data_IF_390580715480
#
_entry.id   IF_390580715480
#
_cell.length_a   1.000
_cell.length_b   1.000
_cell.length_c   1.000
_cell.angle_alpha   90.00
_cell.angle_beta   90.00
_cell.angle_gamma   90.00
#
_symmetry.space_group_name_H-M   'P 1'
#
loop_
_entity.id
_entity.type
_entity.pdbx_description
1 polymer ?
#
# COMPACT_ATOMS: atom_id res chain seq x y z
N UNK A 1 -7.39 50.43 -3.37
CA UNK A 1 -8.32 50.11 -3.93
C UNK A 1 -9.16 51.13 -4.31
N UNK A 2 -10.16 51.05 -5.71
CA UNK A 2 -11.58 51.63 -5.62
C UNK A 2 -12.35 51.44 -5.65
N UNK A 3 -12.46 50.44 -5.01
CA UNK A 3 -14.01 49.25 -4.96
C UNK A 3 -15.29 50.39 -4.99
N UNK A 4 -15.70 50.29 -5.83
CA UNK A 4 -17.17 50.72 -5.86
C UNK A 4 -18.19 49.63 -5.10
N UNK A 5 -18.56 49.58 -4.02
CA UNK A 5 -19.12 49.13 -3.27
C UNK A 5 -20.41 48.86 -3.41
N UNK A 6 -20.77 49.85 -4.73
CA UNK A 6 -22.45 50.24 -4.90
C UNK A 6 -22.87 49.51 -5.89
N UNK A 7 -24.75 49.52 -5.97
CA UNK A 7 -24.81 48.78 -6.60
C UNK A 7 -24.60 48.78 -8.19
N UNK A 8 -24.34 47.76 -9.48
CA UNK A 8 -23.56 47.99 -9.93
C UNK A 8 -24.70 48.16 -11.53
N UNK A 9 -25.88 48.32 -11.03
CA UNK A 9 -27.04 48.70 -12.12
C UNK A 9 -26.85 50.20 -12.07
N UNK A 10 -26.42 50.71 -10.73
CA UNK A 10 -26.33 52.05 -10.92
C UNK A 10 -25.20 52.68 -11.76
N UNK A 11 -24.20 51.71 -11.79
CA UNK A 11 -22.77 51.97 -13.14
C UNK A 11 -23.52 51.80 -14.62
N UNK A 12 -24.37 50.51 -14.86
CA UNK A 12 -24.65 50.75 -16.19
C UNK A 12 -26.14 51.69 -16.32
N UNK A 13 -27.12 52.02 -15.42
CA UNK A 13 -27.62 53.65 -15.54
C UNK A 13 -27.00 54.21 -15.61
N UNK A 14 -25.95 54.73 -15.12
CA UNK A 14 -25.04 56.07 -15.44
C UNK A 14 -24.71 56.28 -16.42
N UNK A 15 -23.91 55.17 -17.39
CA UNK A 15 -23.63 55.14 -18.67
C UNK A 15 -24.73 54.96 -19.41
N UNK A 16 -25.82 54.68 -19.34
CA UNK A 16 -27.11 53.95 -20.31
C UNK A 16 -26.83 53.27 -20.94
N UNK A 17 -25.97 52.03 -20.67
CA UNK A 17 -25.26 51.09 -21.20
C UNK A 17 -25.44 49.78 -20.66
N UNK A 18 -25.97 48.39 -20.90
CA UNK A 18 -25.65 47.25 -19.92
C UNK A 18 -24.30 46.40 -19.85
N UNK A 19 -23.38 47.51 -19.08
CA UNK A 19 -21.74 46.98 -19.05
C UNK A 19 -21.66 45.37 -18.15
N UNK A 20 -22.75 44.75 -17.71
CA UNK A 20 -22.07 43.48 -17.21
C UNK A 20 -23.13 42.19 -17.59
N UNK A 21 -23.68 42.96 -18.34
CA UNK A 21 -24.79 41.69 -19.16
C UNK A 21 -26.05 41.22 -18.38
N UNK A 22 -26.38 41.54 -17.79
CA UNK A 22 -27.56 41.25 -16.99
C UNK A 22 -28.69 41.46 -17.48
N UNK A 23 -29.10 42.08 -18.40
CA UNK A 23 -30.33 42.69 -19.10
C UNK A 23 -31.20 43.32 -18.18
N UNK A 24 -31.11 44.38 -17.02
CA UNK A 24 -31.96 45.34 -16.62
C UNK A 24 -32.46 46.45 -16.96
N UNK A 25 -33.44 46.72 -16.61
CA UNK A 25 -34.00 48.18 -17.09
C UNK A 25 -33.01 49.24 -16.83
N UNK A 26 -32.31 50.31 -17.82
CA UNK A 26 -31.14 50.88 -18.25
C UNK A 26 -32.00 52.37 -17.84
N UNK A 27 -32.88 52.55 -17.49
CA UNK A 27 -34.07 53.55 -17.57
C UNK A 27 -33.82 54.61 -16.13
N UNK A 28 -33.10 56.01 -16.85
CA UNK A 28 -32.91 56.95 -16.05
C UNK A 28 -33.92 57.92 -15.67
N UNK A 29 -34.47 58.17 -14.52
CA UNK A 29 -35.57 59.06 -14.08
C UNK A 29 -34.68 60.42 -15.27
N UNK A 30 -35.39 61.25 -15.99
CA UNK A 30 -35.26 62.54 -16.48
C UNK A 30 -35.16 63.22 -15.74
N UNK A 31 -35.39 63.39 -14.48
CA UNK A 31 -35.54 64.18 -13.58
C UNK A 31 -34.56 63.75 -11.90
N UNK A 32 -33.60 64.62 -11.32
CA UNK A 32 -33.46 63.81 -10.17
C UNK A 32 -35.02 64.05 -9.21
N UNK A 33 -35.05 63.78 -7.86
CA UNK A 33 -36.22 64.67 -6.90
C UNK A 33 -35.74 65.72 -6.16
N UNK A 34 -36.16 66.88 -6.26
CA UNK A 34 -36.43 68.11 -5.93
C UNK A 34 -35.91 69.02 -7.02
N UNK A 35 -36.07 68.69 -8.95
CA UNK A 35 -35.41 69.92 -9.30
C UNK A 35 -36.59 69.57 -10.26
N UNK A 36 -37.58 70.69 -10.75
CA UNK A 36 -38.64 70.85 -11.28
C UNK A 36 -38.04 71.48 -13.08
N UNK A 37 -38.16 70.93 -13.41
CA UNK A 37 -37.76 71.34 -15.41
C UNK A 37 -36.33 70.53 -15.70
N UNK A 38 -36.48 70.06 -17.06
CA UNK A 38 -35.44 69.76 -17.93
C UNK A 38 -34.35 70.40 -17.42
N UNK A 39 -33.37 70.13 -17.24
CA UNK A 39 -31.98 70.76 -17.69
C UNK A 39 -31.65 70.23 -19.31
N UNK A 40 -31.72 71.34 -19.78
CA UNK A 40 -31.17 71.24 -21.08
C UNK A 40 -30.29 70.45 -21.30
N UNK A 41 -30.42 69.22 -22.52
CA UNK A 41 -29.50 68.44 -23.48
C UNK A 41 -28.15 69.06 -23.40
N UNK A 42 -26.97 69.51 -22.62
CA UNK A 42 -25.78 69.98 -22.91
C UNK A 42 -24.89 68.73 -23.83
N UNK A 43 -24.67 68.76 -24.67
CA UNK A 43 -24.01 67.92 -25.76
C UNK A 43 -22.38 68.12 -25.00
N UNK A 44 -22.37 66.72 -24.85
CA UNK A 44 -20.96 66.49 -24.00
C UNK A 44 -19.78 66.88 -24.70
N UNK A 45 -19.00 67.92 -24.36
CA UNK A 45 -17.38 67.87 -24.87
C UNK A 45 -16.76 66.83 -25.12
N UNK A 46 -16.04 66.59 -26.55
CA UNK A 46 -14.85 65.98 -26.70
C UNK A 46 -14.40 65.26 -25.60
N UNK A 47 -13.73 65.77 -24.94
CA UNK A 47 -13.41 65.34 -23.45
C UNK A 47 -13.91 64.37 -22.55
N UNK A 48 -15.61 65.23 -22.65
CA UNK A 48 -16.54 64.71 -21.94
C UNK A 48 -16.87 63.17 -22.48
N UNK A 49 -17.08 62.74 -23.37
CA UNK A 49 -17.23 61.97 -24.31
C UNK A 49 -16.13 60.83 -23.90
N UNK A 50 -14.67 61.24 -24.33
CA UNK A 50 -13.41 60.02 -23.80
C UNK A 50 -13.24 59.80 -22.46
N UNK A 51 -13.58 60.52 -21.66
CA UNK A 51 -13.90 60.51 -20.05
C UNK A 51 -15.07 59.18 -20.05
N UNK A 52 -15.84 59.06 -20.48
CA UNK A 52 -17.26 58.31 -20.53
C UNK A 52 -16.79 56.67 -21.38
N UNK A 53 -16.31 57.03 -22.42
CA UNK A 53 -15.74 55.80 -23.40
C UNK A 53 -14.81 54.96 -22.50
N UNK A 54 -14.05 55.53 -21.90
CA UNK A 54 -12.78 55.34 -20.90
C UNK A 54 -13.47 54.29 -19.32
N UNK A 55 -14.24 55.15 -19.01
CA UNK A 55 -14.94 54.77 -17.81
C UNK A 55 -16.05 53.65 -17.91
N UNK A 56 -16.81 53.16 -19.19
CA UNK A 56 -17.14 52.17 -19.57
C UNK A 56 -16.39 51.07 -19.73
N UNK A 57 -14.89 51.49 -20.51
CA UNK A 57 -14.05 49.85 -20.45
C UNK A 57 -13.94 49.20 -19.41
N UNK A 58 -12.99 50.19 -18.76
CA UNK A 58 -12.79 50.17 -16.98
C UNK A 58 -13.78 49.40 -16.43
N UNK A 59 -14.76 49.78 -16.11
CA UNK A 59 -16.21 49.00 -15.48
C UNK A 59 -16.14 47.97 -16.21
N UNK A 60 -16.28 47.74 -17.83
CA UNK A 60 -16.71 46.35 -18.24
C UNK A 60 -15.80 45.17 -17.64
N UNK A 61 -14.52 45.68 -18.02
CA UNK A 61 -13.28 44.84 -17.56
C UNK A 61 -12.84 44.75 -15.80
N UNK A 62 -13.12 45.61 -14.99
CA UNK A 62 -13.49 45.64 -13.56
C UNK A 62 -11.46 46.11 -13.65
N UNK A 63 -10.87 46.91 -13.69
CA UNK A 63 -10.10 47.40 -14.18
C UNK A 63 -9.48 48.59 -12.85
N UNK A 64 -8.32 48.57 -12.51
CA UNK A 64 -8.10 49.96 -11.12
C UNK A 64 -7.12 51.12 -12.45
N UNK A 65 -7.64 51.96 -12.03
CA UNK A 65 -7.33 53.40 -12.94
C UNK A 65 -5.86 53.03 -13.43
N UNK A 66 -5.08 52.77 -11.96
CA UNK A 66 -3.96 52.52 -12.23
C UNK A 66 -3.52 51.37 -13.42
N UNK A 67 -4.32 50.27 -13.38
CA UNK A 67 -4.33 49.10 -14.52
C UNK A 67 -4.41 49.64 -15.45
N UNK A 68 -5.30 50.41 -16.01
CA UNK A 68 -5.82 50.87 -17.35
C UNK A 68 -4.67 51.60 -17.63
N UNK A 69 -4.15 53.17 -17.01
CA UNK A 69 -3.27 53.16 -17.47
C UNK A 69 -2.10 52.38 -17.90
N UNK A 70 -1.32 52.02 -17.35
CA UNK A 70 -0.41 50.90 -17.53
C UNK A 70 -0.88 49.63 -18.92
N UNK A 71 -2.30 49.20 -19.15
CA UNK A 71 -1.98 48.77 -20.36
C UNK A 71 -2.56 49.63 -21.19
N UNK A 72 -2.72 50.56 -21.58
CA UNK A 72 -2.55 52.36 -22.61
C UNK A 72 -1.25 52.29 -22.95
N UNK A 73 -0.79 52.60 -22.03
CA UNK A 73 0.85 53.07 -22.16
C UNK A 73 1.65 50.95 -23.07
N UNK A 74 1.46 50.17 -22.78
CA UNK A 74 2.16 48.53 -23.30
C UNK A 74 1.08 48.92 -24.68
N UNK A 75 -0.31 49.32 -25.13
CA UNK A 75 -0.61 49.59 -26.08
C UNK A 75 -0.17 50.31 -26.88
N UNK A 76 0.09 52.36 -26.58
CA UNK A 76 1.15 52.26 -27.24
C UNK A 76 2.45 52.43 -27.34
N UNK A 77 3.02 51.38 -26.73
CA UNK A 77 4.00 51.13 -27.64
C UNK A 77 4.36 49.77 -27.86
N UNK A 78 2.97 49.62 -28.48
CA UNK A 78 3.05 48.24 -29.45
C UNK A 78 2.75 48.70 -30.92
N UNK A 79 3.01 48.24 -32.22
CA UNK A 79 3.00 48.49 -33.52
C UNK A 79 1.34 48.52 -34.13
N UNK A 80 0.70 49.24 -34.15
CA UNK A 80 -0.25 49.21 -34.53
C UNK A 80 -1.38 49.97 -34.40
N UNK A 81 -2.54 49.67 -35.04
CA UNK A 81 -3.65 50.40 -34.15
C UNK A 81 -3.83 50.22 -32.25
N UNK A 82 -3.93 51.51 -31.82
CA UNK A 82 -3.46 51.41 -30.26
C UNK A 82 -4.90 50.66 -29.98
N UNK A 83 -6.47 51.15 -30.29
CA UNK A 83 -7.45 50.91 -29.76
C UNK A 83 -7.89 49.14 -29.75
N UNK A 84 -7.17 48.35 -30.93
CA UNK A 84 -7.47 47.00 -31.27
C UNK A 84 -6.15 46.61 -30.34
N UNK A 85 -4.77 46.67 -30.34
CA UNK A 85 -4.01 46.17 -29.33
C UNK A 85 -4.18 46.49 -27.55
N UNK A 86 -4.96 47.49 -27.34
CA UNK A 86 -5.48 47.65 -26.35
C UNK A 86 -6.97 46.51 -25.97
N UNK A 87 -7.58 46.95 -26.98
CA UNK A 87 -8.44 45.15 -26.45
C UNK A 87 -7.93 43.68 -26.72
N UNK A 88 -7.13 43.82 -27.32
CA UNK A 88 -6.36 42.26 -27.46
C UNK A 88 -5.94 41.88 -25.74
N UNK A 89 -4.70 42.96 -25.27
CA UNK A 89 -4.19 42.80 -24.33
C UNK A 89 -5.40 42.56 -22.66
N UNK A 90 -6.95 43.68 -23.16
CA UNK A 90 -7.53 43.11 -22.37
C UNK A 90 -8.31 41.84 -22.23
N UNK A 91 -8.45 41.33 -23.39
CA UNK A 91 -9.06 39.91 -23.66
C UNK A 91 -8.56 38.79 -23.66
N UNK A 92 -6.93 39.07 -23.35
CA UNK A 92 -5.86 38.01 -23.10
C UNK A 92 -5.65 37.51 -21.66
N UNK A 93 -6.68 38.31 -20.96
CA UNK A 93 -6.31 38.41 -19.62
C UNK A 93 -7.21 37.17 -19.11
N UNK A 94 -6.37 36.44 -18.30
CA UNK A 94 -6.73 34.82 -17.63
C UNK A 94 -8.62 35.33 -17.20
N UNK A 95 -8.80 35.85 -16.13
CA UNK A 95 -10.15 35.98 -16.02
C UNK A 95 -11.45 36.76 -17.20
N UNK A 96 -10.77 36.79 -18.00
CA UNK A 96 -11.51 37.46 -19.20
C UNK A 96 -11.68 36.20 -20.29
N UNK A 97 -10.69 35.65 -20.47
CA UNK A 97 -10.07 34.44 -21.29
C UNK A 97 -11.33 33.43 -20.45
N UNK A 98 -11.30 32.87 -19.29
CA UNK A 98 -12.18 32.24 -18.64
C UNK A 98 -13.70 32.75 -18.71
N UNK A 99 -14.16 34.06 -18.80
CA UNK A 99 -15.47 34.22 -19.03
C UNK A 99 -15.75 33.73 -20.57
N UNK A 100 -15.24 34.17 -21.35
CA UNK A 100 -15.47 34.31 -22.80
C UNK A 100 -15.40 32.66 -22.85
N UNK A 101 -14.96 31.51 -22.86
CA UNK A 101 -15.16 30.23 -22.47
C UNK A 101 -16.10 29.65 -21.59
N UNK A 102 -16.86 30.85 -21.36
CA UNK A 102 -18.25 29.87 -20.53
C UNK A 102 -17.91 29.14 -19.48
N UNK A 103 -16.95 29.20 -18.52
CA UNK A 103 -16.35 28.84 -17.23
C UNK A 103 -17.25 29.47 -16.12
N UNK A 104 -17.67 30.78 -16.50
CA UNK A 104 -18.12 31.82 -15.43
C UNK A 104 -19.09 32.72 -16.09
N UNK A 105 -20.50 32.74 -14.99
CA UNK A 105 -21.61 33.83 -15.41
C UNK A 105 -21.25 35.27 -15.78
N UNK A 106 -19.98 35.33 -15.15
CA UNK A 106 -19.71 36.94 -15.03
C UNK A 106 -17.78 36.89 -14.75
N UNK A 107 -17.46 38.37 -14.76
CA UNK A 107 -16.35 38.27 -15.36
C UNK A 107 -16.00 38.68 -13.49
N UNK A 108 -16.86 39.18 -12.91
CA UNK A 108 -16.20 38.86 -11.21
C UNK A 108 -16.23 37.81 -10.47
N UNK A 109 -16.92 36.51 -11.10
CA UNK A 109 -16.82 35.38 -10.84
C UNK A 109 -15.59 34.39 -11.34
N UNK A 110 -15.21 34.71 -12.64
CA UNK A 110 -14.15 34.14 -13.64
C UNK A 110 -12.84 34.63 -12.82
N UNK A 111 -13.17 35.44 -12.22
CA UNK A 111 -11.98 36.41 -11.69
C UNK A 111 -11.82 35.37 -9.94
N UNK A 112 -12.52 35.41 -9.38
CA UNK A 112 -12.70 34.86 -7.99
C UNK A 112 -12.52 33.28 -8.18
N UNK A 113 -12.74 32.67 -9.50
CA UNK A 113 -12.23 31.24 -9.65
C UNK A 113 -10.67 31.13 -9.78
N UNK A 114 -10.02 32.13 -10.51
CA UNK A 114 -8.74 32.21 -10.54
C UNK A 114 -7.95 32.60 -9.38
N UNK A 115 -8.23 33.43 -8.42
CA UNK A 115 -8.10 34.13 -7.34
C UNK A 115 -8.21 32.67 -6.10
N UNK A 116 -9.21 31.87 -6.09
CA UNK A 116 -9.34 30.39 -5.39
C UNK A 116 -8.24 29.29 -6.02
N UNK A 117 -7.47 29.73 -6.67
CA UNK A 117 -6.98 28.49 -6.95
C UNK A 117 -7.54 28.20 -8.16
N UNK A 118 -8.22 27.60 -8.88
CA UNK A 118 -9.16 26.55 -9.40
C UNK A 118 -8.60 25.99 -10.92
N UNK A 119 -7.84 26.78 -11.11
CA UNK A 119 -7.20 27.33 -12.49
C UNK A 119 -5.70 26.77 -12.74
N UNK A 120 -5.52 26.07 -13.77
CA UNK A 120 -4.35 25.31 -14.29
C UNK A 120 -3.74 26.32 -15.55
N UNK A 121 -3.02 26.78 -15.92
CA UNK A 121 -2.49 27.21 -17.05
C UNK A 121 -1.06 26.45 -17.14
N UNK A 122 -0.47 25.86 -18.29
CA UNK A 122 0.73 25.19 -19.00
C UNK A 122 0.77 24.28 -17.33
N UNK A 123 -0.11 23.85 -16.51
CA UNK A 123 0.05 22.84 -15.94
C UNK A 123 0.70 23.33 -14.29
N UNK A 124 0.58 24.53 -14.25
CA UNK A 124 0.62 25.61 -12.93
C UNK A 124 -0.37 26.41 -12.84
N UNK A 125 -0.68 25.81 -11.20
CA UNK A 125 -1.37 26.48 -9.96
C UNK A 125 -1.39 28.29 -9.96
N UNK A 126 -2.24 29.24 -10.57
CA UNK A 126 -2.27 30.62 -10.88
C UNK A 126 -3.38 31.22 -10.37
N UNK A 127 -2.72 32.10 -9.35
CA UNK A 127 -3.50 32.75 -8.33
C UNK A 127 -3.83 33.99 -9.19
N UNK A 128 -3.47 34.81 -10.00
CA UNK A 128 -3.64 36.31 -10.73
C UNK A 128 -4.29 36.27 -11.51
N UNK A 129 -5.48 37.15 -11.71
CA UNK A 129 -6.69 37.22 -12.02
C UNK A 129 -5.98 37.87 -13.76
N UNK A 130 -4.71 38.81 -13.41
CA UNK A 130 -4.29 39.75 -14.31
C UNK A 130 -3.29 38.85 -15.16
N UNK A 131 -3.32 37.95 -14.61
CA UNK A 131 -2.15 37.03 -15.83
C UNK A 131 -2.70 37.05 -17.41
N UNK A 132 -1.68 37.51 -18.67
CA UNK A 132 -1.35 37.35 -19.74
C UNK A 132 -0.99 36.38 -20.27
N UNK A 133 -2.06 35.34 -21.05
CA UNK A 133 -2.31 34.11 -21.80
C UNK A 133 -1.49 34.48 -23.16
N UNK A 134 -0.76 33.60 -23.90
CA UNK A 134 -0.31 33.54 -24.81
C UNK A 134 -0.71 32.74 -25.59
N UNK A 135 -1.03 33.16 -27.43
CA UNK A 135 -1.64 31.57 -28.22
C UNK A 135 -0.68 30.75 -27.92
N UNK A 136 -1.38 29.78 -27.71
CA UNK A 136 -0.83 27.98 -27.33
C UNK A 136 -0.88 27.79 -25.96
N UNK A 137 -1.02 28.66 -25.11
CA UNK A 137 -1.01 28.06 -23.65
C UNK A 137 -2.56 27.40 -23.01
N UNK A 138 -2.21 26.41 -22.72
CA UNK A 138 -3.19 25.06 -22.16
C UNK A 138 -3.69 25.62 -20.78
N UNK A 139 -5.14 25.61 -20.97
CA UNK A 139 -5.81 25.96 -19.68
C UNK A 139 -6.64 24.80 -19.53
N UNK A 140 -6.24 24.14 -18.68
CA UNK A 140 -7.28 23.22 -17.38
C UNK A 140 -7.77 23.56 -16.70
N UNK A 141 -9.01 23.46 -17.06
CA UNK A 141 -10.34 23.78 -15.78
C UNK A 141 -11.08 22.16 -15.65
N UNK A 142 -11.05 21.92 -14.19
CA UNK A 142 -11.70 20.62 -13.84
C UNK A 142 -13.60 20.65 -13.68
N UNK A 143 -14.14 20.51 -14.82
CA UNK A 143 -15.65 20.81 -14.46
C UNK A 143 -16.03 19.39 -13.54
N UNK A 144 -17.32 20.25 -12.56
CA UNK A 144 -17.79 18.95 -11.75
C UNK A 144 -19.07 18.76 -12.25
N UNK A 145 -19.95 19.60 -12.65
CA UNK A 145 -21.50 19.40 -13.07
C UNK A 145 -21.00 19.99 -14.78
N UNK A 146 -21.84 19.41 -15.45
CA UNK A 146 -22.60 19.65 -17.04
C UNK A 146 -23.61 19.84 -17.03
N UNK A 147 -23.74 21.54 -16.71
CA UNK A 147 -24.73 22.48 -16.93
C UNK A 147 -25.84 22.31 -15.29
N UNK A 148 -26.10 23.38 -14.76
CA UNK A 148 -26.80 24.08 -13.78
C UNK A 148 -28.18 24.01 -15.16
N UNK A 149 -29.28 24.27 -15.31
CA UNK A 149 -30.55 24.73 -15.97
C UNK A 149 -30.19 26.10 -16.49
N UNK A 150 -28.87 27.03 -15.89
CA UNK A 150 -28.95 28.33 -16.57
C UNK A 150 -27.17 27.84 -17.82
N UNK A 151 -26.95 26.86 -17.77
CA UNK A 151 -25.55 26.30 -19.05
C UNK A 151 -24.16 26.94 -18.02
N UNK A 152 -24.33 26.92 -16.83
CA UNK A 152 -22.72 27.24 -15.83
C UNK A 152 -22.18 26.44 -15.31
N UNK A 153 -21.45 25.81 -15.06
CA UNK A 153 -20.63 25.28 -14.43
C UNK A 153 -20.29 25.44 -13.17
N UNK A 154 -20.65 24.68 -12.12
CA UNK A 154 -19.77 24.79 -10.84
C UNK A 154 -18.66 23.88 -10.48
N UNK A 155 -17.56 24.96 -10.14
CA UNK A 155 -16.37 24.74 -10.06
C UNK A 155 -15.85 24.23 -7.98
N UNK A 156 -15.75 23.13 -7.65
CA UNK A 156 -15.54 22.31 -6.57
C UNK A 156 -14.34 22.09 -6.29
N UNK A 157 -13.52 22.56 -5.87
CA UNK A 157 -11.98 22.70 -5.79
C UNK A 157 -11.82 21.37 -4.93
N UNK A 158 -12.83 20.74 -3.72
CA UNK A 158 -12.64 20.12 -2.49
C UNK A 158 -13.45 18.24 -3.34
N UNK A 159 -13.86 18.31 -4.30
CA UNK A 159 -14.40 17.27 -4.99
C UNK A 159 -13.92 16.94 -6.23
N UNK A 160 -12.90 17.72 -6.50
CA UNK A 160 -11.39 17.72 -7.85
C UNK A 160 -10.86 16.70 -6.89
N UNK A 161 -10.07 17.15 -5.62
CA UNK A 161 -9.01 16.34 -4.70
C UNK A 161 -9.76 15.10 -4.49
N UNK A 162 -10.68 14.98 -4.74
CA UNK A 162 -11.11 13.27 -4.01
C UNK A 162 -10.71 12.81 -4.89
N UNK A 163 -11.63 12.90 -6.49
CA UNK A 163 -11.67 12.22 -7.47
C UNK A 163 -10.15 11.86 -8.17
N UNK A 164 -8.96 13.17 -8.34
CA UNK A 164 -8.16 12.54 -8.14
C UNK A 164 -7.26 11.60 -7.53
N UNK A 165 -7.51 11.47 -6.41
CA UNK A 165 -7.18 10.61 -4.89
C UNK A 165 -7.66 8.90 -5.42
N UNK A 166 -9.40 9.43 -6.01
CA UNK A 166 -9.58 7.53 -6.28
C UNK A 166 -9.27 7.83 -7.30
N UNK A 167 -8.72 8.60 -8.72
CA UNK A 167 -8.08 7.75 -9.47
C UNK A 167 -6.67 7.26 -9.32
N UNK A 168 -5.83 8.38 -8.57
CA UNK A 168 -4.65 7.28 -8.11
C UNK A 168 -5.02 5.70 -6.98
N UNK A 169 -5.82 5.95 -6.16
CA UNK A 169 -5.91 4.75 -5.96
C UNK A 169 -6.60 3.56 -6.84
N UNK A 170 -6.89 3.68 -7.80
CA UNK A 170 -7.56 3.06 -8.60
C UNK A 170 -6.36 2.41 -10.15
N UNK A 171 -5.43 3.28 -10.12
CA UNK A 171 -4.14 3.21 -10.47
C UNK A 171 -3.56 2.50 -9.98
N UNK A 172 -3.36 2.79 -8.45
CA UNK A 172 -2.67 1.70 -7.77
C UNK A 172 -3.74 -0.11 -7.52
N UNK A 173 -4.54 -0.09 -7.84
CA UNK A 173 -5.39 -1.23 -7.61
C UNK A 173 -4.47 -2.14 -9.42
N UNK A 174 -4.90 -1.34 -10.28
CA UNK A 174 -4.47 -1.71 -11.67
C UNK A 174 -2.75 -2.31 -11.88
N UNK A 175 -2.42 -1.48 -11.23
CA UNK A 175 -0.59 -1.38 -11.07
C UNK A 175 -0.25 -2.48 -10.62
N UNK A 176 -0.99 -2.85 -9.40
CA UNK A 176 -0.12 -3.92 -8.14
C UNK A 176 0.34 -3.21 -7.34
N UNK A 177 0.40 -1.80 -7.39
CA UNK A 177 1.74 -1.34 -6.27
C UNK A 177 1.59 -1.08 -5.07
N UNK A 178 2.77 -1.23 -4.56
CA UNK A 178 2.83 -1.31 -2.71
C UNK A 178 2.64 0.66 -2.37
N UNK A 179 1.67 0.44 -1.76
CA UNK A 179 1.34 1.70 -0.39
C UNK A 179 1.94 2.23 0.72
N UNK A 180 1.89 3.66 1.43
CA UNK A 180 2.47 3.57 2.59
C UNK A 180 0.88 3.94 2.96
N UNK A 181 0.46 3.59 4.08
CA UNK A 181 -0.47 3.75 4.88
C UNK A 181 -0.31 4.11 6.62
N UNK A 182 -1.16 5.16 6.63
CA UNK A 182 -0.71 5.17 8.11
C UNK A 182 -1.84 5.03 9.11
N UNK A 183 -1.52 4.08 10.22
CA UNK A 183 -2.81 3.73 11.07
C UNK A 183 -3.31 5.30 11.64
N UNK A 184 -4.63 5.15 11.27
CA UNK A 184 -5.04 6.18 11.94
C UNK A 184 -6.19 5.88 13.45
N UNK A 185 -6.64 4.73 13.49
CA UNK A 185 -7.39 3.85 14.52
C UNK A 185 -7.52 2.70 14.23
N UNK A 186 -8.42 1.84 15.22
CA UNK A 186 -8.43 0.36 15.48
C UNK A 186 -10.22 0.17 16.01
N UNK A 187 -11.25 -0.38 15.62
CA UNK A 187 -11.75 -1.25 15.98
C UNK A 187 -11.75 -2.43 15.88
N UNK A 188 -13.36 -3.39 16.37
CA UNK A 188 -13.23 -4.25 16.66
C UNK A 188 -12.97 -5.74 15.44
N UNK A 189 -12.80 -5.12 14.72
CA UNK A 189 -12.90 -5.99 13.38
C UNK A 189 -11.64 -5.53 12.72
N UNK A 190 -11.00 -4.95 12.70
CA UNK A 190 -9.56 -3.82 11.79
C UNK A 190 -9.11 -2.65 12.12
N UNK A 191 -7.84 -2.60 11.04
CA UNK A 191 -7.34 -1.18 11.56
C UNK A 191 -7.95 -0.08 10.31
N UNK A 192 -7.94 1.31 10.55
CA UNK A 192 -8.40 2.40 10.00
C UNK A 192 -7.18 2.85 9.60
N UNK A 193 -6.97 3.26 8.23
CA UNK A 193 -5.40 3.30 8.10
C UNK A 193 -5.78 4.66 6.90
N UNK A 194 -4.86 5.69 6.82
CA UNK A 194 -4.94 6.72 5.67
C UNK A 194 -4.04 6.28 4.75
N UNK A 195 -4.18 6.25 3.61
CA UNK A 195 -3.39 5.90 2.39
C UNK A 195 -3.83 7.06 1.17
N UNK A 196 -3.19 7.52 0.44
CA UNK A 196 -3.20 9.19 -0.41
C UNK A 196 -3.93 9.68 0.05
N UNK A 197 -4.33 9.91 1.18
CA UNK A 197 -5.23 10.85 2.07
C UNK A 197 -7.05 10.40 1.76
N UNK A 198 -6.66 9.46 1.73
CA UNK A 198 -8.29 8.58 1.33
C UNK A 198 -8.54 7.20 2.89
N UNK A 199 -9.29 7.30 3.64
CA UNK A 199 -9.31 6.02 4.96
C UNK A 199 -9.95 4.47 4.22
N UNK A 200 -9.02 3.99 4.63
CA UNK A 200 -9.09 2.50 4.52
C UNK A 200 -9.00 1.69 5.38
N UNK A 201 -9.48 0.63 5.12
CA UNK A 201 -9.77 -0.36 6.34
C UNK A 201 -8.97 -1.55 5.91
N UNK A 202 -8.17 -2.03 6.91
CA UNK A 202 -7.73 -3.07 6.77
C UNK A 202 -7.89 -4.37 7.81
N UNK A 203 -8.88 -5.27 7.16
CA UNK A 203 -9.26 -6.57 7.83
C UNK A 203 -8.21 -7.23 8.60
N UNK A 204 -8.60 -7.96 10.44
CA UNK A 204 -7.76 -8.09 11.11
C UNK A 204 -6.94 -9.83 10.29
N UNK A 205 -8.21 -10.21 9.35
CA UNK A 205 -7.76 -11.40 8.64
C UNK A 205 -6.42 -11.07 7.86
N UNK A 206 -6.09 -10.46 7.11
CA UNK A 206 -5.30 -9.78 6.53
C UNK A 206 -4.05 -8.40 7.14
N UNK A 207 -4.18 -9.34 8.39
CA UNK A 207 -2.74 -8.60 8.92
C UNK A 207 -1.96 -9.95 8.83
N UNK A 208 -0.29 -9.43 9.03
CA UNK A 208 0.06 -10.61 8.96
C UNK A 208 0.81 -11.44 10.77
N UNK A 209 0.82 -12.31 10.88
CA UNK A 209 0.55 -12.95 12.20
C UNK A 209 2.07 -12.79 12.83
N UNK A 210 3.03 -12.31 12.15
CA UNK A 210 4.27 -11.72 12.61
C UNK A 210 4.98 -10.62 13.49
N UNK A 211 3.62 -9.66 13.19
CA UNK A 211 3.57 -8.50 14.21
C UNK A 211 2.92 -8.89 15.27
N UNK A 212 2.00 -9.90 15.50
CA UNK A 212 1.37 -10.42 16.28
C UNK A 212 1.52 -11.25 17.39
N UNK A 213 2.53 -12.07 17.75
CA UNK A 213 2.99 -13.35 17.94
C UNK A 213 3.05 -13.02 19.32
N UNK A 214 3.26 -11.84 20.11
CA UNK A 214 3.45 -11.77 21.38
C UNK A 214 1.86 -11.25 21.93
N UNK A 215 0.76 -10.89 20.91
CA UNK A 215 -0.77 -10.61 21.20
C UNK A 215 -1.43 -11.14 21.05
N UNK A 216 -1.34 -12.26 20.39
CA UNK A 216 -2.34 -13.47 20.52
C UNK A 216 -2.39 -14.03 21.60
N UNK A 217 -1.61 -14.19 22.46
CA UNK A 217 -1.31 -15.02 23.49
C UNK A 217 -2.28 -14.08 24.63
N UNK A 218 -2.38 -12.93 24.56
CA UNK A 218 -3.07 -12.15 25.17
C UNK A 218 -4.49 -11.90 25.34
N UNK A 219 -4.63 -12.45 23.82
CA UNK A 219 -6.41 -11.98 23.24
C UNK A 219 -7.32 -13.26 23.65
N UNK A 220 -6.95 -14.67 24.28
CA UNK A 220 -7.41 -15.37 25.01
C UNK A 220 -7.72 -15.01 26.35
N UNK A 221 -6.78 -14.41 27.63
CA UNK A 221 -6.86 -14.39 28.62
C UNK A 221 -6.98 -12.83 29.46
N UNK A 222 -6.94 -11.49 28.63
CA UNK A 222 -6.82 -10.40 29.40
C UNK A 222 -7.70 -9.25 29.08
N UNK A 223 -8.14 -8.38 29.89
CA UNK A 223 -9.36 -7.44 29.45
C UNK A 223 -8.57 -6.30 28.66
N UNK A 224 -10.07 -5.57 28.82
CA UNK A 224 -10.34 -5.06 27.70
C UNK A 224 -9.58 -3.42 27.82
N UNK A 225 -8.71 -3.56 28.71
CA UNK A 225 -7.75 -2.08 29.00
C UNK A 225 -6.25 -2.45 28.82
N UNK A 226 -5.98 -3.45 28.84
CA UNK A 226 -4.17 -3.61 28.28
C UNK A 226 -4.08 -3.76 26.66
N UNK A 227 -5.31 -4.07 25.76
CA UNK A 227 -5.57 -3.98 24.15
C UNK A 227 -5.20 -2.57 23.73
N UNK A 228 -5.73 -1.28 24.34
CA UNK A 228 -6.33 -0.54 24.55
C UNK A 228 -4.54 0.17 24.28
N UNK A 229 -3.55 0.08 25.20
CA UNK A 229 -2.45 0.48 25.30
C UNK A 229 -1.36 -0.23 24.45
N UNK A 230 -1.45 -1.15 24.25
CA UNK A 230 -0.40 -1.66 22.95
C UNK A 230 -0.88 -1.43 22.05
N UNK A 231 -2.15 -1.07 21.51
CA UNK A 231 -2.94 -0.48 19.98
C UNK A 231 -2.40 0.80 20.05
N UNK A 232 -2.02 1.53 21.32
CA UNK A 232 -1.83 3.18 21.19
C UNK A 232 -0.34 3.31 20.71
N UNK A 233 0.59 2.69 20.66
CA UNK A 233 1.72 1.88 20.29
C UNK A 233 2.31 1.98 18.50
N UNK A 234 1.02 1.63 18.00
CA UNK A 234 0.64 0.69 16.61
C UNK A 234 0.16 2.45 15.75
N UNK A 235 -0.23 3.11 16.84
CA UNK A 235 -1.10 4.51 16.06
C UNK A 235 0.16 5.28 15.76
N UNK A 236 -0.12 5.89 13.90
CA UNK A 236 0.71 6.65 14.31
C UNK A 236 2.19 5.53 12.86
N UNK A 237 2.25 4.30 13.45
CA UNK A 237 3.33 3.87 12.01
C UNK A 237 2.37 3.49 11.02
N UNK A 238 3.43 3.56 9.52
CA UNK A 238 3.38 3.81 8.57
C UNK A 238 3.46 2.34 8.18
N UNK A 239 2.73 1.47 7.41
CA UNK A 239 2.76 0.20 6.71
C UNK A 239 2.39 -0.09 5.21
N UNK A 240 3.19 -0.98 4.58
CA UNK A 240 3.16 -1.22 3.39
C UNK A 240 1.68 -2.12 3.12
N UNK A 241 0.95 -1.34 2.26
CA UNK A 241 -0.36 -2.18 2.06
C UNK A 241 -0.64 -2.02 0.33
N UNK A 242 -1.25 -2.99 0.10
CA UNK A 242 -1.49 -3.38 -1.56
C UNK A 242 -3.44 -3.51 -1.13
N UNK A 243 -3.24 -2.61 -2.35
CA UNK A 243 -5.03 -2.29 -2.52
C UNK A 243 -6.03 -3.63 -2.84
N UNK A 244 -7.11 -3.84 -2.39
CA UNK A 244 -7.53 -5.37 -2.76
C UNK A 244 -9.18 -4.89 -3.81
N UNK A 245 -9.64 -4.25 -2.79
CA UNK A 245 -11.35 -3.72 -3.12
C UNK A 245 -11.45 -2.37 -2.70
N UNK A 246 -11.78 -1.49 -4.02
CA UNK A 246 -12.25 -0.09 -3.97
C UNK A 246 -13.55 0.06 -4.32
N UNK A 247 -13.93 0.49 -3.59
CA UNK A 247 -15.82 0.72 -3.33
C UNK A 247 -15.90 2.67 -3.49
N UNK A 248 -15.65 3.12 -4.55
CA UNK A 248 -15.49 4.60 -4.49
C UNK A 248 -17.14 5.40 -4.41
N UNK A 249 -18.13 4.67 -4.11
CA UNK A 249 -19.28 5.08 -3.71
C UNK A 249 -19.54 4.84 -2.36
N UNK A 250 -19.14 4.21 -1.40
CA UNK A 250 -18.88 3.87 -0.43
C UNK A 250 -18.35 4.68 0.53
N UNK A 251 -17.05 4.88 -0.26
CA UNK A 251 -15.86 6.18 0.16
C UNK A 251 -14.77 4.50 1.34
N UNK A 252 -15.21 3.44 0.90
CA UNK A 252 -14.33 1.98 1.07
C UNK A 252 -13.73 1.96 0.54
N UNK A 253 -12.32 1.59 0.88
CA UNK A 253 -11.47 0.72 0.17
C UNK A 253 -10.37 -0.05 1.09
N UNK A 254 -10.61 -1.17 0.80
CA UNK A 254 -9.88 -2.58 1.95
C UNK A 254 -8.33 -2.88 1.46
N UNK A 255 -7.80 -2.45 2.41
CA UNK A 255 -6.09 -2.80 1.97
C UNK A 255 -5.42 -4.01 2.68
N UNK A 256 -4.33 -4.60 2.25
CA UNK A 256 -4.17 -5.77 2.55
C UNK A 256 -2.29 -5.56 2.99
N UNK A 257 -1.89 -5.64 4.01
CA UNK A 257 -0.05 -6.17 3.80
C UNK A 257 -0.02 -7.47 3.72
N UNK A 258 -0.38 -8.45 3.95
CA UNK A 258 -0.24 -9.69 3.18
C UNK A 258 0.17 -10.07 1.97
N UNK A 259 -0.51 -9.33 1.18
CA UNK A 259 -0.20 -9.16 -0.24
C UNK A 259 0.76 -8.28 -0.84
N UNK A 260 1.16 -7.41 -0.25
CA UNK A 260 2.46 -6.79 -0.27
C UNK A 260 3.86 -7.53 0.29
N UNK A 261 3.36 -8.15 1.39
CA UNK A 261 4.75 -8.91 1.43
C UNK A 261 4.88 -10.11 0.52
N UNK A 262 3.11 -10.94 -0.11
CA UNK A 262 4.07 -11.80 -0.82
C UNK A 262 4.58 -11.16 -2.22
N UNK A 263 4.73 -10.10 -2.67
CA UNK A 263 5.45 -9.63 -4.25
C UNK A 263 6.82 -9.48 -3.48
N UNK A 264 7.46 -9.17 -2.63
CA UNK A 264 8.31 -8.58 -1.61
C UNK A 264 8.95 -10.06 -1.36
N UNK A 265 8.65 -10.73 -0.93
CA UNK A 265 9.20 -11.96 -0.26
C UNK A 265 8.97 -12.54 -1.67
N UNK A 266 8.41 -12.68 -3.09
CA UNK A 266 9.02 -13.71 -4.02
C UNK A 266 10.30 -13.23 -4.58
N UNK A 267 10.25 -11.92 -4.80
CA UNK A 267 11.66 -11.60 -5.40
C UNK A 267 12.59 -11.40 -4.37
N UNK A 268 12.36 -11.73 -3.08
CA UNK A 268 13.54 -11.41 -2.20
C UNK A 268 13.91 -13.53 -1.88
N UNK A 269 12.73 -13.88 -1.98
CA UNK A 269 12.51 -15.66 -2.32
C UNK A 269 13.66 -16.33 -3.15
N UNK A 270 13.16 -15.61 -4.37
CA UNK A 270 13.76 -15.84 -5.76
C UNK A 270 15.60 -15.71 -5.64
N UNK A 271 15.97 -14.00 -4.84
CA UNK A 271 17.37 -14.28 -4.83
C UNK A 271 17.81 -15.47 -4.05
N UNK A 272 17.19 -15.41 -2.68
CA UNK A 272 17.62 -16.66 -1.23
C UNK A 272 17.63 -17.77 -1.83
N UNK A 273 16.61 -18.09 -3.16
CA UNK A 273 16.71 -19.96 -3.38
C UNK A 273 17.93 -20.05 -4.59
N UNK A 274 18.23 -18.72 -4.99
CA UNK A 274 19.63 -18.77 -5.76
C UNK A 274 20.69 -18.67 -4.90
N UNK A 275 20.69 -18.20 -3.67
CA UNK A 275 21.88 -18.50 -2.87
C UNK A 275 21.87 -19.57 -2.25
N UNK A 276 21.00 -20.32 -2.16
CA UNK A 276 20.96 -21.81 -1.26
C UNK A 276 21.23 -22.90 -1.84
N UNK A 277 22.55 -23.38 -2.10
CA UNK A 277 23.26 -24.17 -2.51
C UNK A 277 22.68 -25.44 -1.58
N UNK A 278 22.65 -26.93 -2.06
CA UNK A 278 22.36 -27.95 -1.54
C UNK A 278 22.98 -28.50 -0.26
N UNK A 279 23.26 -28.60 1.07
CA UNK A 279 24.10 -28.89 1.89
C UNK A 279 24.28 -28.20 2.82
N UNK A 280 23.95 -26.45 2.75
CA UNK A 280 24.07 -25.51 3.14
C UNK A 280 22.96 -25.61 4.77
N UNK A 281 23.78 -25.64 5.94
CA UNK A 281 23.36 -25.79 7.39
C UNK A 281 22.38 -24.13 7.36
N UNK A 282 21.86 -24.04 8.32
CA UNK A 282 20.85 -22.92 8.13
C UNK A 282 19.88 -23.17 9.67
N UNK A 283 19.70 -21.56 10.23
CA UNK A 283 18.76 -21.50 11.60
C UNK A 283 17.02 -21.18 10.27
N UNK A 284 16.64 -22.04 11.40
CA UNK A 284 15.32 -21.71 10.89
C UNK A 284 14.09 -21.81 11.91
N UNK A 285 12.99 -21.13 12.43
CA UNK A 285 11.96 -21.02 13.25
C UNK A 285 10.71 -21.90 12.78
N UNK A 286 10.41 -22.98 13.80
CA UNK A 286 9.56 -23.80 13.36
C UNK A 286 8.07 -23.13 14.08
N UNK A 287 7.32 -23.18 12.70
CA UNK A 287 5.62 -22.72 12.19
C UNK A 287 4.70 -23.07 12.39
N UNK A 288 4.93 -24.73 12.47
CA UNK A 288 3.98 -25.64 12.47
C UNK A 288 4.26 -26.89 12.58
N UNK A 289 3.77 -27.79 13.40
CA UNK A 289 4.35 -29.54 13.62
C UNK A 289 2.66 -30.32 13.05
N UNK A 290 3.34 -31.29 12.35
CA UNK A 290 1.53 -31.32 11.79
C UNK A 290 2.69 -33.10 11.70
N UNK A 291 1.70 -34.28 12.42
CA UNK A 291 2.07 -35.84 12.38
C UNK A 291 3.67 -36.32 10.95
N UNK A 292 2.94 -35.89 9.75
CA UNK A 292 3.74 -36.29 8.51
C UNK A 292 5.20 -35.41 8.92
N UNK A 293 5.40 -34.16 9.44
CA UNK A 293 6.30 -33.50 9.36
C UNK A 293 6.82 -32.08 10.04
N UNK A 294 7.56 -31.40 10.38
CA UNK A 294 7.53 -30.45 11.01
C UNK A 294 7.97 -29.04 9.75
N UNK A 295 7.24 -28.19 10.06
CA UNK A 295 7.43 -26.88 9.01
C UNK A 295 8.40 -25.86 9.31
N UNK A 296 9.38 -25.21 9.12
CA UNK A 296 10.34 -24.44 9.59
C UNK A 296 10.48 -23.15 8.58
N UNK A 297 10.40 -22.04 9.19
CA UNK A 297 10.66 -20.87 8.11
C UNK A 297 11.74 -20.27 8.28
N UNK A 298 12.93 -20.54 7.59
CA UNK A 298 14.19 -20.28 7.16
C UNK A 298 14.13 -18.86 6.12
N UNK A 299 14.35 -17.77 7.25
CA UNK A 299 13.84 -16.41 6.70
C UNK A 299 13.41 -16.33 5.32
N UNK A 300 12.38 -16.54 5.44
CA UNK A 300 10.93 -16.49 4.32
C UNK A 300 10.83 -17.49 3.33
N UNK A 301 11.58 -18.26 3.06
CA UNK A 301 11.10 -19.77 2.59
C UNK A 301 11.10 -20.82 3.46
N UNK A 302 9.91 -21.25 2.91
CA UNK A 302 9.06 -22.71 4.08
C UNK A 302 9.98 -23.83 3.55
N UNK A 303 10.39 -24.37 4.61
CA UNK A 303 10.98 -25.71 4.36
C UNK A 303 10.05 -26.91 5.39
N UNK A 304 9.94 -28.35 4.57
CA UNK A 304 9.48 -28.97 5.34
C UNK A 304 10.52 -30.25 5.65
N UNK A 305 10.59 -30.58 7.10
CA UNK A 305 11.39 -31.63 7.88
C UNK A 305 10.53 -32.90 7.85
N UNK A 306 10.59 -34.25 6.99
CA UNK A 306 9.99 -35.45 7.12
C UNK A 306 10.31 -36.15 8.52
N UNK A 307 9.22 -36.70 9.04
CA UNK A 307 9.54 -37.40 10.15
C UNK A 307 11.07 -38.16 10.28
N UNK A 308 11.35 -39.28 9.11
CA UNK A 308 12.21 -39.93 8.99
C UNK A 308 13.51 -38.66 8.19
N UNK A 309 13.49 -37.70 8.60
CA UNK A 309 15.31 -36.77 8.48
C UNK A 309 14.86 -36.03 9.77
N UNK A 310 13.89 -36.81 11.18
CA UNK A 310 14.22 -35.82 12.02
C UNK A 310 14.97 -36.00 13.17
N UNK A 311 15.46 -37.85 12.69
CA UNK A 311 16.60 -38.00 14.05
C UNK A 311 16.48 -39.53 13.99
N UNK A 312 17.67 -39.57 13.68
CA UNK A 312 18.06 -41.21 13.28
C UNK A 312 17.06 -42.56 14.36
N UNK A 313 16.65 -41.85 15.24
CA UNK A 313 15.51 -42.55 15.97
C UNK A 313 14.24 -43.22 15.48
N UNK A 314 13.35 -43.76 15.64
CA UNK A 314 11.76 -43.82 15.04
C UNK A 314 11.06 -43.06 16.08
N UNK A 315 10.73 -42.00 15.66
CA UNK A 315 10.24 -40.60 16.19
C UNK A 315 8.43 -40.68 15.87
N UNK A 316 7.89 -41.32 16.49
CA UNK A 316 6.33 -41.45 16.32
C UNK A 316 5.62 -40.17 16.97
N UNK A 317 5.94 -39.10 17.38
CA UNK A 317 5.34 -37.94 17.75
C UNK A 317 6.04 -36.87 17.58
N UNK A 318 6.73 -36.36 16.80
CA UNK A 318 7.72 -34.51 16.62
C UNK A 318 6.81 -33.60 17.45
N UNK A 319 5.71 -33.79 18.16
CA UNK A 319 5.64 -32.70 19.02
C UNK A 319 6.34 -33.14 20.23
N UNK A 320 7.01 -33.96 20.72
CA UNK A 320 8.05 -34.07 21.95
C UNK A 320 8.98 -33.21 22.05
N UNK A 321 9.86 -33.22 20.66
CA UNK A 321 11.17 -32.50 20.20
C UNK A 321 10.93 -31.24 19.75
N UNK A 322 9.69 -30.66 19.19
CA UNK A 322 10.25 -29.39 18.94
C UNK A 322 9.01 -28.80 19.36
N UNK A 323 9.24 -27.36 19.72
CA UNK A 323 7.78 -26.55 19.76
C UNK A 323 8.27 -25.50 19.13
N UNK A 324 7.00 -24.93 18.86
CA UNK A 324 6.11 -23.89 17.53
C UNK A 324 6.86 -22.28 18.10
N UNK A 325 7.59 -21.89 17.35
CA UNK A 325 8.40 -20.65 17.76
C UNK A 325 10.09 -20.92 18.23
N UNK A 326 10.03 -22.09 18.55
CA UNK A 326 11.99 -22.26 18.68
C UNK A 326 12.74 -22.02 17.60
N UNK A 327 14.06 -22.18 17.44
CA UNK A 327 14.93 -21.72 16.55
C UNK A 327 15.77 -23.38 16.15
N UNK A 328 15.93 -23.80 15.34
CA UNK A 328 16.64 -24.88 14.80
C UNK A 328 17.24 -25.23 14.03
N UNK A 329 18.64 -25.96 14.05
CA UNK A 329 19.80 -25.64 13.12
C UNK A 329 19.12 -27.41 11.90
N UNK A 330 18.89 -26.86 10.29
CA UNK A 330 18.99 -27.88 9.65
C UNK A 330 19.36 -27.76 8.74
N UNK A 331 19.67 -29.13 7.65
CA UNK A 331 20.66 -28.85 6.91
C UNK A 331 19.71 -29.29 5.73
N UNK A 332 20.29 -28.38 4.52
CA UNK A 332 19.14 -28.36 3.16
C UNK A 332 19.47 -29.61 2.40
N UNK A 333 18.68 -30.61 2.08
CA UNK A 333 18.88 -31.60 1.25
C UNK A 333 18.95 -31.69 -0.26
N UNK A 334 17.68 -30.12 -0.56
CA UNK A 334 17.17 -30.30 -1.63
C UNK A 334 16.09 -29.47 -2.25
N UNK A 335 16.36 -28.87 -2.98
CA UNK A 335 14.91 -28.15 -3.56
C UNK A 335 13.73 -28.39 -4.24
N UNK A 336 12.42 -28.40 -4.01
CA UNK A 336 11.69 -29.04 -4.87
C UNK A 336 10.81 -27.66 -5.61
N UNK A 337 11.05 -27.71 -7.21
CA UNK A 337 11.02 -26.12 -7.99
C UNK A 337 9.33 -26.19 -7.88
N UNK A 338 8.77 -27.38 -7.98
CA UNK A 338 7.56 -26.98 -8.26
C UNK A 338 6.48 -26.90 -7.09
N UNK A 339 6.52 -26.88 -5.88
CA UNK A 339 6.17 -26.52 -4.51
C UNK A 339 7.13 -25.35 -3.81
N UNK A 340 8.17 -24.94 -4.15
CA UNK A 340 9.37 -24.04 -3.36
C UNK A 340 9.22 -24.26 -2.65
N UNK A 341 9.29 -25.15 -1.70
CA UNK A 341 9.39 -25.96 -0.48
C UNK A 341 11.11 -26.52 -0.57
N UNK A 342 11.51 -26.35 0.51
CA UNK A 342 12.79 -27.25 1.07
C UNK A 342 12.72 -27.77 1.55
N UNK A 343 13.45 -29.44 0.98
CA UNK A 343 13.35 -30.29 1.97
C UNK A 343 14.47 -30.61 3.10
N UNK A 344 14.47 -30.43 4.18
CA UNK A 344 15.38 -30.13 5.54
C UNK A 344 15.44 -31.08 6.11
N UNK A 345 16.93 -31.35 6.48
CA UNK A 345 16.92 -32.47 7.69
C UNK A 345 17.62 -32.43 8.66
N UNK A 346 17.41 -32.80 9.87
CA UNK A 346 17.90 -32.47 11.11
C UNK A 346 18.94 -33.53 11.52
N UNK A 347 19.09 -34.36 10.86
CA UNK A 347 19.42 -36.21 10.64
C UNK A 347 21.16 -36.38 10.51
N UNK A 348 21.38 -35.20 9.52
CA UNK A 348 22.67 -35.04 8.81
C UNK A 348 23.83 -33.89 9.79
N UNK A 349 23.16 -33.49 10.65
CA UNK A 349 23.64 -32.57 11.86
C UNK A 349 24.61 -33.68 13.06
N UNK A 350 23.99 -34.74 13.52
CA UNK A 350 24.05 -35.49 13.93
C UNK A 350 25.19 -36.35 13.31
N UNK A 351 26.46 -36.76 14.22
CA UNK A 351 27.25 -37.82 13.28
C UNK A 351 26.73 -38.95 13.34
N UNK A 352 26.68 -39.64 12.09
CA UNK A 352 26.56 -41.42 11.68
C UNK A 352 26.96 -41.97 13.02
N UNK A 353 26.06 -43.01 13.62
CA UNK A 353 26.42 -43.63 14.65
C UNK A 353 26.99 -45.24 14.18
N UNK A 354 27.21 -45.41 12.95
CA UNK A 354 27.06 -45.97 11.99
C UNK A 354 28.91 -45.97 11.78
N UNK A 355 29.25 -44.67 11.65
CA UNK A 355 30.85 -44.97 11.41
C UNK A 355 31.91 -45.06 13.14
N UNK A 356 30.98 -45.10 14.00
CA UNK A 356 31.61 -45.13 15.26
C UNK A 356 31.81 -46.28 15.77
N UNK A 357 30.88 -47.35 15.16
CA UNK A 357 30.15 -48.85 15.72
C UNK A 357 31.06 -49.40 14.60
N UNK A 358 32.11 -49.28 13.92
CA UNK A 358 33.29 -50.27 13.04
C UNK A 358 34.15 -50.35 14.20
N UNK A 359 34.48 -49.18 14.97
CA UNK A 359 35.43 -48.73 15.59
C UNK A 359 35.28 -49.39 17.56
N UNK A 360 34.04 -49.06 17.77
CA UNK A 360 33.57 -49.45 19.28
C UNK A 360 33.16 -50.83 19.53
N UNK A 361 32.77 -51.44 18.49
CA UNK A 361 32.33 -52.88 18.69
C UNK A 361 33.07 -54.00 17.37
N UNK A 362 34.26 -54.23 17.51
CA UNK A 362 34.96 -55.34 17.16
C UNK A 362 34.01 -56.59 17.20
N UNK A 363 34.10 -57.32 16.12
CA UNK A 363 33.50 -59.13 15.98
C UNK A 363 33.75 -59.62 17.14
N UNK A 364 32.74 -60.07 17.92
CA UNK A 364 33.31 -61.50 18.92
C UNK A 364 33.18 -60.04 20.85
N UNK A 365 32.99 -58.98 20.32
CA UNK A 365 32.59 -58.36 21.45
C UNK A 365 30.84 -58.02 22.49
N UNK A 366 31.00 -58.50 23.33
CA UNK A 366 29.36 -58.70 24.04
C UNK A 366 28.57 -57.30 24.58
N UNK A 367 27.77 -57.18 24.03
CA UNK A 367 26.81 -56.00 24.17
C UNK A 367 25.55 -56.11 24.64
N UNK A 368 25.26 -55.44 25.53
CA UNK A 368 23.92 -55.27 26.27
C UNK A 368 22.85 -54.92 25.15
N UNK A 369 21.45 -55.65 25.45
CA UNK A 369 20.79 -54.66 24.27
C UNK A 369 18.93 -55.11 25.10
N UNK A 370 17.98 -54.19 24.65
CA UNK A 370 17.14 -54.23 24.83
C UNK A 370 16.19 -55.40 23.44
N UNK A 371 15.57 -55.94 23.45
CA UNK A 371 14.48 -56.29 22.80
C UNK A 371 13.44 -55.90 22.21
N UNK A 372 13.37 -54.98 20.52
CA UNK A 372 12.28 -53.97 20.50
C UNK A 372 11.45 -54.61 19.56
N UNK A 373 11.44 -55.72 19.20
CA UNK A 373 10.10 -56.38 18.01
C UNK A 373 10.93 -57.81 17.86
N UNK A 374 9.97 -58.61 18.12
CA UNK A 374 10.74 -60.30 17.79
C UNK A 374 9.29 -60.66 16.29
N UNK A 375 10.06 -61.11 15.47
CA UNK A 375 9.92 -61.72 14.07
C UNK A 375 9.89 -63.18 14.01
N UNK A 376 9.45 -63.80 13.52
CA UNK A 376 9.38 -65.51 13.55
C UNK A 376 10.74 -65.82 12.34
N UNK A 377 11.64 -64.98 11.78
CA UNK A 377 12.67 -65.31 11.63
C UNK A 377 14.68 -64.64 12.42
N UNK A 378 13.63 -63.80 13.85
CA UNK A 378 14.79 -63.28 14.23
C UNK A 378 14.04 -62.22 15.27
N UNK A 379 15.01 -61.93 16.54
CA UNK A 379 15.04 -60.56 17.06
C UNK A 379 15.51 -59.90 17.13
N UNK A 380 14.75 -58.62 16.56
CA UNK A 380 15.62 -57.02 16.68
C UNK A 380 15.68 -56.95 17.78
N UNK A 381 16.90 -56.48 18.40
CA UNK A 381 17.89 -55.80 19.94
C UNK A 381 18.41 -54.69 19.43
N UNK A 382 17.72 -53.57 20.66
CA UNK A 382 18.56 -52.37 20.46
C UNK A 382 19.35 -52.05 21.58
N UNK A 383 21.02 -51.99 20.76
CA UNK A 383 21.96 -52.43 21.56
C UNK A 383 22.18 -50.99 22.21
N UNK A 384 22.00 -49.85 21.66
CA UNK A 384 22.43 -48.50 21.56
C UNK A 384 21.60 -47.32 20.90
N UNK A 385 21.30 -46.19 21.08
CA UNK A 385 20.40 -44.88 20.53
C UNK A 385 20.68 -45.18 18.80
N UNK A 386 19.60 -45.42 18.11
CA UNK A 386 19.86 -45.63 16.59
C UNK A 386 20.83 -47.07 16.23
N UNK A 387 20.96 -47.74 16.84
CA UNK A 387 22.22 -49.35 16.48
C UNK A 387 20.78 -50.57 17.15
N UNK A 388 19.95 -51.00 15.61
CA UNK A 388 19.40 -52.21 15.85
C UNK A 388 20.20 -53.65 15.58
N UNK A 389 20.48 -54.55 16.10
CA UNK A 389 20.98 -55.79 16.21
C UNK A 389 20.13 -56.59 15.39
N UNK A 390 20.02 -58.05 14.67
CA UNK A 390 19.33 -59.20 14.05
C UNK A 390 19.61 -60.22 14.83
N UNK A 391 19.16 -60.57 15.77
CA UNK A 391 19.35 -62.36 16.00
C UNK A 391 18.58 -63.00 15.50
N UNK A 392 19.26 -64.09 14.69
CA UNK A 392 18.46 -64.84 13.89
C UNK A 392 18.05 -66.50 14.99
N UNK A 393 16.86 -67.00 14.63
CA UNK A 393 16.54 -67.50 15.56
C UNK A 393 17.08 -69.24 15.68
N UNK A 394 18.34 -69.03 14.96
CA UNK A 394 19.51 -70.37 14.77
C UNK A 394 20.50 -70.11 15.82
N UNK A 395 20.29 -68.50 16.52
CA UNK A 395 21.80 -68.02 17.39
C UNK A 395 21.14 -67.48 18.56
N UNK A 396 19.24 -67.64 18.49
CA UNK A 396 18.64 -67.69 20.29
C UNK A 396 19.06 -68.32 20.86
N UNK A 397 19.10 -68.13 22.21
CA UNK A 397 19.04 -69.28 23.19
C UNK A 397 17.90 -69.63 24.34
N UNK A 398 16.13 -69.29 23.44
CA UNK A 398 15.20 -69.69 24.10
C UNK A 398 14.28 -68.72 23.15
N UNK A 399 12.84 -68.94 23.74
CA UNK A 399 12.33 -67.85 23.47
C UNK A 399 12.57 -66.49 23.96
N UNK A 400 12.74 -65.23 23.30
CA UNK A 400 12.62 -63.74 23.52
C UNK A 400 11.29 -63.44 23.82
N UNK A 401 11.24 -62.49 24.60
CA UNK A 401 10.36 -61.33 25.05
C UNK A 401 10.83 -60.08 24.35
N UNK A 402 9.56 -59.39 23.50
CA UNK A 402 9.89 -58.04 23.69
C UNK A 402 9.99 -57.45 24.70
N UNK A 403 10.92 -56.33 25.26
CA UNK A 403 11.16 -55.80 26.11
C UNK A 403 12.15 -56.65 27.10
N UNK A 404 12.85 -57.41 26.42
CA UNK A 404 14.08 -58.33 27.55
C UNK A 404 15.21 -57.59 27.54
N UNK A 405 15.89 -57.69 28.35
CA UNK A 405 17.44 -57.14 28.14
C UNK A 405 18.54 -58.43 28.10
N UNK A 406 18.65 -58.53 27.15
CA UNK A 406 19.90 -59.61 26.77
C UNK A 406 21.60 -59.24 26.48
N UNK A 407 22.21 -60.39 26.67
CA UNK A 407 23.49 -60.32 26.35
C UNK A 407 23.87 -60.55 25.11
N UNK A 408 24.12 -60.16 24.28
CA UNK A 408 24.39 -60.80 22.63
C UNK A 408 25.89 -60.42 22.67
N UNK A 409 26.48 -61.71 21.32
CA UNK A 409 27.68 -61.22 21.02
C UNK A 409 27.56 -60.93 19.95
N UNK A 410 28.68 -60.16 18.97
CA UNK A 410 28.54 -59.35 17.26
C UNK A 410 29.25 -60.43 16.84
N UNK A 411 28.20 -60.83 15.77
CA UNK A 411 29.25 -61.68 14.80
C UNK A 411 29.53 -61.07 13.59
N UNK A 412 29.14 -60.40 12.90
CA UNK A 412 29.25 -59.82 11.96
C UNK A 412 28.38 -58.07 11.81
N UNK A 413 29.07 -57.08 11.74
CA UNK A 413 29.10 -55.80 11.45
C UNK A 413 29.27 -55.42 10.01
N UNK A 414 27.72 -54.90 9.43
CA UNK A 414 27.84 -54.45 7.81
C UNK A 414 27.52 -52.99 7.66
N UNK A 415 28.59 -52.34 7.73
CA UNK A 415 28.73 -50.58 8.05
C UNK A 415 27.79 -50.25 7.04
N UNK A 416 27.49 -51.02 5.88
CA UNK A 416 27.14 -50.40 4.42
C UNK A 416 25.71 -50.30 4.55
N UNK A 417 24.87 -52.19 4.87
CA UNK A 417 23.79 -52.19 5.07
C UNK A 417 22.93 -51.65 6.14
N UNK A 418 23.73 -51.06 7.35
CA UNK A 418 23.36 -50.99 8.84
C UNK A 418 22.68 -52.21 8.95
N UNK A 419 23.48 -53.24 8.85
CA UNK A 419 22.94 -54.78 9.90
C UNK A 419 24.19 -54.71 10.67
N UNK A 420 23.94 -55.30 11.92
CA UNK A 420 24.94 -56.23 13.23
C UNK A 420 24.08 -57.16 13.18
N UNK A 421 24.55 -58.48 12.87
CA UNK A 421 24.33 -60.32 13.35
C UNK A 421 24.78 -60.59 14.79
N UNK A 422 23.91 -60.37 15.58
CA UNK A 422 23.94 -60.55 17.17
C UNK A 422 23.52 -61.99 17.42
N UNK A 423 24.59 -62.99 18.03
CA UNK A 423 23.73 -64.31 18.52
C UNK A 423 23.99 -64.16 19.93
N UNK A 424 22.92 -64.92 20.27
CA UNK A 424 22.66 -65.13 22.01
C UNK A 424 23.46 -66.39 22.56
N UNK A 425 23.89 -66.97 21.86
CA UNK A 425 24.08 -68.79 21.72
C UNK A 425 25.91 -68.82 22.58
N UNK A 426 25.77 -68.38 23.70
CA UNK A 426 27.80 -68.62 24.60
C UNK A 426 27.79 -69.86 24.02
N UNK A 427 29.13 -70.16 23.09
CA UNK A 427 29.89 -70.64 23.24
C UNK A 427 31.27 -70.67 23.83
#
# INVERSE_FOLDING_TARGET
>A
MGRYTGPKDRLSRREGVDLFGKGGKLTRLNVPPGIHGPRGFHTKSQYGRQLREKQKVKRMYGLMEHQFKNYVQKALKSRGNTGEMLLSLLERRLDNVIYRLGFSPTRSSARQLVSHRQILVDGKRVNIPSCQLKVGDTILAKVVQSENQQGYIVLSLRKAEKDKKWKGAEDALASGSILEATIIEYNKGGLLCDCLGLRGFIPLSHLDRSHFANDIAKFAAGSEAELKESLKALAGKVIKVKVIELDPLKNRFVLSEKDAMSTYSDESREKRLQEIASGTTLEGIVTGIMPFGVFIDLDGVEGLVHISEIAWEKVNNPSAYFSVGKTVKVMVLGIDEQSKKLALSVKRLTPNPWETVEKSYPVGTKVKGIVSKVVPFGAFVTIEKGLDGLVHVSEAAGPLKEGEEVEAIVIQVDGTNQKLALSTRQQ
#
